data_IF_856575726731
#
_entry.id   IF_856575726731
#
_cell.length_a   1.000
_cell.length_b   1.000
_cell.length_c   1.000
_cell.angle_alpha   90.00
_cell.angle_beta   90.00
_cell.angle_gamma   90.00
#
_symmetry.space_group_name_H-M   'P 1'
#
loop_
_entity.id
_entity.type
_entity.pdbx_description
1 polymer ?
#
# COMPACT_ATOMS: atom_id res chain seq x y z
N UNK A 1 6.31 -26.33 11.41
CA UNK A 1 5.76 -24.94 10.59
C UNK A 1 4.63 -25.56 9.73
N UNK A 2 3.51 -25.01 9.85
CA UNK A 2 2.69 -25.94 9.15
C UNK A 2 2.70 -25.06 7.30
N UNK A 3 2.54 -25.70 6.46
CA UNK A 3 3.11 -25.19 5.10
C UNK A 3 1.04 -24.72 4.68
N UNK A 4 0.67 -23.83 5.03
CA UNK A 4 -0.52 -23.14 4.57
C UNK A 4 -0.83 -21.90 4.31
N UNK A 5 0.17 -21.23 5.45
CA UNK A 5 0.13 -19.45 5.62
C UNK A 5 0.54 -19.06 4.14
N UNK A 6 0.56 -19.40 2.88
CA UNK A 6 0.94 -19.03 1.93
C UNK A 6 -0.14 -19.24 0.58
N UNK A 7 -1.04 -18.76 0.94
CA UNK A 7 -2.21 -19.20 -0.76
C UNK A 7 -2.64 -17.58 -0.88
N UNK A 8 -1.72 -16.90 -1.44
CA UNK A 8 -1.92 -15.58 -2.21
C UNK A 8 -1.32 -14.74 -1.41
N UNK A 9 -0.95 -13.56 -1.76
CA UNK A 9 -0.60 -12.25 -1.28
C UNK A 9 -1.27 -11.40 -0.49
N UNK A 10 -0.80 -11.18 1.43
CA UNK A 10 -1.23 -10.72 1.67
C UNK A 10 -1.57 -9.32 1.77
N UNK A 11 -2.73 -8.25 2.41
CA UNK A 11 -3.30 -7.25 2.20
C UNK A 11 -2.03 -5.89 1.90
N UNK A 12 -1.14 -6.34 2.24
CA UNK A 12 0.31 -5.41 2.04
C UNK A 12 0.97 -5.52 0.95
N UNK A 13 1.35 -6.81 0.23
CA UNK A 13 1.44 -7.24 -0.36
C UNK A 13 0.48 -7.27 -1.79
N UNK A 14 -0.42 -7.08 -1.35
CA UNK A 14 -1.92 -6.66 -2.59
C UNK A 14 -1.19 -5.34 -3.00
N UNK A 15 -1.54 -4.39 -1.91
CA UNK A 15 -1.58 -3.05 -2.29
C UNK A 15 -0.60 -2.47 -2.50
N UNK A 16 0.56 -3.15 -2.45
CA UNK A 16 2.11 -2.99 -3.08
C UNK A 16 2.31 -3.52 -4.41
N UNK A 17 1.52 -3.84 -4.97
CA UNK A 17 1.70 -4.54 -6.32
C UNK A 17 0.71 -3.44 -7.02
N UNK A 18 -0.57 -3.36 -6.51
CA UNK A 18 -1.65 -1.92 -7.34
C UNK A 18 -0.80 -0.58 -7.04
N UNK A 19 0.03 -0.65 -6.09
CA UNK A 19 0.92 0.57 -5.79
C UNK A 19 2.26 0.89 -7.16
N UNK A 20 2.73 -0.30 -7.00
CA UNK A 20 3.54 -0.62 -8.08
C UNK A 20 3.33 -0.34 -9.61
N UNK A 21 2.02 -0.91 -9.88
CA UNK A 21 1.20 -0.82 -11.16
C UNK A 21 0.65 0.57 -11.46
N UNK A 22 0.91 1.28 -10.42
CA UNK A 22 0.44 2.86 -10.78
C UNK A 22 1.63 3.51 -10.79
N UNK A 23 3.13 2.86 -10.75
CA UNK A 23 3.33 4.24 -10.59
C UNK A 23 3.86 4.71 -8.92
N UNK A 24 3.31 4.11 -8.01
CA UNK A 24 3.69 4.68 -6.91
C UNK A 24 4.31 3.10 -5.91
N UNK A 25 5.00 3.88 -4.61
CA UNK A 25 5.44 2.66 -3.82
C UNK A 25 4.83 3.19 -2.51
N UNK A 26 4.90 1.60 -2.16
CA UNK A 26 4.05 1.50 -0.34
C UNK A 26 5.48 2.39 0.93
N UNK A 27 5.31 3.42 1.29
CA UNK A 27 6.12 3.83 2.00
C UNK A 27 5.95 3.16 3.35
N UNK A 28 4.51 2.64 3.98
CA UNK A 28 3.88 1.91 5.17
C UNK A 28 2.77 1.50 5.16
N UNK A 29 2.78 0.09 5.61
CA UNK A 29 1.64 -0.56 5.38
C UNK A 29 1.38 -1.30 7.19
N UNK A 30 0.20 -1.26 7.30
CA UNK A 30 0.11 -1.73 8.66
C UNK A 30 -1.27 -2.45 8.72
N UNK A 31 -0.87 -3.37 9.52
CA UNK A 31 -2.78 -4.35 10.13
C UNK A 31 -2.90 -4.49 11.15
N UNK A 32 -3.89 -3.74 11.36
CA UNK A 32 -4.27 -3.16 12.44
C UNK A 32 -6.07 -4.40 12.55
N UNK A 33 -6.10 -5.65 13.43
CA UNK A 33 -7.24 -6.47 13.07
C UNK A 33 -7.49 -6.95 11.91
N UNK A 34 -8.80 -6.83 11.61
CA UNK A 34 -9.13 -7.14 9.77
C UNK A 34 -8.80 -5.38 8.76
N UNK A 35 -8.20 -4.74 9.42
CA UNK A 35 -7.76 -3.33 8.51
C UNK A 35 -6.43 -3.49 8.01
N UNK A 36 -6.36 -2.94 6.64
CA UNK A 36 -5.25 -2.61 5.78
C UNK A 36 -5.17 -0.93 5.62
N UNK A 37 -4.11 -0.31 6.73
CA UNK A 37 -3.68 0.72 6.27
C UNK A 37 -2.30 0.95 5.60
N UNK A 38 -2.32 1.65 4.56
CA UNK A 38 -1.15 1.81 3.79
C UNK A 38 -0.83 3.39 3.39
N UNK A 39 0.19 3.61 3.47
CA UNK A 39 0.95 5.46 3.00
C UNK A 39 1.54 4.94 1.95
N UNK A 40 1.43 5.89 1.07
CA UNK A 40 1.74 5.70 -0.41
C UNK A 40 2.52 6.88 -0.79
N UNK A 41 3.58 6.70 -1.41
CA UNK A 41 4.43 8.12 -1.76
C UNK A 41 4.40 7.46 -3.63
N UNK A 42 4.25 8.57 -4.22
CA UNK A 42 4.71 8.67 -5.95
C UNK A 42 5.28 10.18 -5.89
N UNK A 43 6.52 9.99 -6.93
CA UNK A 43 7.61 11.31 -7.60
C UNK A 43 6.34 11.57 -8.56
N UNK A 44 5.90 12.99 -8.77
CA UNK A 44 4.96 13.83 -9.96
C UNK A 44 5.75 15.25 -10.29
N UNK A 45 5.51 15.41 -11.36
CA UNK A 45 5.97 16.38 -11.95
C UNK A 45 4.92 17.63 -12.05
N UNK A 46 4.81 18.62 -10.55
CA UNK A 46 4.12 19.98 -10.89
C UNK A 46 4.64 21.01 -11.27
N UNK A 47 4.19 21.46 -12.93
CA UNK A 47 4.86 22.87 -13.10
C UNK A 47 6.20 22.64 -13.62
N UNK A 48 6.77 21.73 -13.95
CA UNK A 48 8.38 21.34 -14.08
C UNK A 48 8.74 20.80 -12.77
N UNK A 49 8.45 20.85 -11.78
CA UNK A 49 8.99 20.72 -10.04
C UNK A 49 8.28 19.60 -9.72
N UNK A 50 9.60 18.50 -9.97
CA UNK A 50 9.64 17.46 -9.33
C UNK A 50 8.93 17.01 -7.50
N UNK A 51 8.13 16.61 -7.44
CA UNK A 51 7.63 16.56 -6.10
C UNK A 51 7.13 15.40 -5.48
N UNK A 52 7.37 14.86 -3.89
CA UNK A 52 6.60 13.76 -3.72
C UNK A 52 5.57 13.97 -3.41
N UNK A 53 4.11 12.99 -3.94
CA UNK A 53 2.76 13.20 -3.34
C UNK A 53 2.70 11.84 -2.64
N UNK A 54 2.13 12.21 -1.75
CA UNK A 54 1.58 10.95 -0.46
C UNK A 54 0.41 10.82 -0.24
N UNK A 55 -0.28 9.83 -0.04
CA UNK A 55 -1.58 8.97 -0.26
C UNK A 55 -1.78 7.86 1.05
N UNK A 56 -2.82 8.09 1.64
CA UNK A 56 -3.04 7.41 2.93
C UNK A 56 -4.32 6.77 2.72
N UNK A 57 -4.66 5.41 2.71
CA UNK A 57 -5.56 4.30 2.40
C UNK A 57 -5.63 3.48 3.50
N UNK A 58 -7.35 3.28 3.73
CA UNK A 58 -7.71 1.96 4.59
C UNK A 58 -8.57 1.49 4.15
N UNK A 59 -7.89 -0.15 4.21
CA UNK A 59 -9.65 -1.19 3.89
C UNK A 59 -9.79 -1.69 4.67
N UNK A 60 -11.28 -1.93 5.54
CA UNK A 60 -11.33 -3.06 6.48
C UNK A 60 -12.94 -2.47 7.42
N UNK A 61 -13.19 -3.15 8.30
CA UNK A 61 -14.34 -3.27 8.84
C UNK A 61 -14.82 -2.40 9.93
N UNK A 62 -13.31 -2.10 10.74
CA UNK A 62 -13.46 -1.63 12.30
C UNK A 62 -13.13 0.03 12.10
N UNK A 63 -14.49 1.01 12.54
CA UNK A 63 -14.14 1.78 12.46
C UNK A 63 -13.25 2.83 13.63
#
# INVERSE_FOLDING_TARGET
>A
MAAWEDVGDGPCSAAARVASANGASTEKCDLQGSDCRVELVRRVAIVGITVHVRARARAGIEP
#
